data_IF_161601291554
#
_entry.id   IF_161601291554
#
_cell.length_a   1.000
_cell.length_b   1.000
_cell.length_c   1.000
_cell.angle_alpha   90.00
_cell.angle_beta   90.00
_cell.angle_gamma   90.00
#
_symmetry.space_group_name_H-M   'P 1'
#
loop_
_entity.id
_entity.type
_entity.pdbx_description
1 polymer ?
#
# COMPACT_ATOMS: atom_id res chain seq x y z
N UNK A 1 10.10 23.94 42.05
CA UNK A 1 9.69 22.42 41.92
C UNK A 1 10.49 21.22 43.42
N UNK A 2 9.72 20.35 44.02
CA UNK A 2 11.12 19.86 44.48
C UNK A 2 11.73 18.68 43.69
N UNK A 3 12.95 18.65 44.06
CA UNK A 3 13.77 17.40 43.86
C UNK A 3 12.96 16.17 43.58
N UNK A 4 12.53 15.73 44.70
CA UNK A 4 11.63 15.05 44.71
C UNK A 4 10.64 14.31 43.94
N UNK A 5 9.74 15.34 43.43
CA UNK A 5 9.05 15.65 42.56
C UNK A 5 9.17 15.76 41.41
N UNK A 6 10.40 16.38 40.85
CA UNK A 6 11.29 16.06 39.56
C UNK A 6 12.25 14.71 39.27
N UNK A 7 12.43 14.17 40.07
CA UNK A 7 12.82 12.72 40.23
C UNK A 7 11.82 11.70 39.94
N UNK A 8 10.61 11.87 40.32
CA UNK A 8 9.36 11.00 40.02
C UNK A 8 8.58 11.35 38.77
N UNK A 9 9.12 12.52 38.20
CA UNK A 9 8.34 13.05 36.82
C UNK A 9 9.23 12.12 35.91
N UNK A 10 10.46 11.88 35.88
CA UNK A 10 11.44 11.96 35.20
C UNK A 10 11.43 10.20 34.93
N UNK A 11 10.95 9.25 36.09
CA UNK A 11 10.88 7.35 35.72
C UNK A 11 9.75 7.73 35.72
N UNK A 12 8.86 8.41 35.51
CA UNK A 12 7.15 8.30 34.80
C UNK A 12 7.22 8.77 33.61
N UNK A 13 8.10 9.54 32.76
CA UNK A 13 8.15 9.65 31.50
C UNK A 13 9.47 8.35 30.91
N UNK A 14 10.33 7.93 31.74
CA UNK A 14 11.14 6.45 31.35
C UNK A 14 10.42 5.83 31.12
N UNK A 15 9.44 5.74 31.86
CA UNK A 15 8.27 4.13 31.80
C UNK A 15 7.54 4.46 30.75
N UNK A 16 6.83 5.67 30.69
CA UNK A 16 6.47 5.95 29.19
C UNK A 16 6.69 5.94 27.96
N UNK A 17 8.50 5.96 27.93
CA UNK A 17 9.05 5.94 26.75
C UNK A 17 9.61 4.60 26.34
N UNK A 18 9.77 3.49 27.70
CA UNK A 18 10.19 2.14 27.20
C UNK A 18 8.52 1.84 26.88
N UNK A 19 7.37 2.02 27.24
CA UNK A 19 6.73 1.31 26.85
C UNK A 19 5.72 1.46 25.59
N UNK A 20 6.04 2.79 25.26
CA UNK A 20 6.24 3.52 23.50
C UNK A 20 6.61 2.87 22.69
N UNK A 21 8.09 2.42 23.33
CA UNK A 21 8.72 1.52 22.39
C UNK A 21 8.91 0.08 22.40
N UNK A 22 8.84 -0.41 23.51
CA UNK A 22 8.11 -2.06 23.69
C UNK A 22 6.75 -1.97 23.05
N UNK A 23 5.95 -0.98 22.54
CA UNK A 23 4.87 -0.50 21.65
C UNK A 23 5.41 -0.76 20.41
N UNK A 24 6.04 -0.32 19.78
CA UNK A 24 6.36 -0.08 18.54
C UNK A 24 7.34 -1.32 17.95
N UNK A 25 8.04 -2.19 19.29
CA UNK A 25 8.74 -3.03 18.78
C UNK A 25 7.49 -4.06 18.69
N UNK A 26 6.50 -4.58 19.44
CA UNK A 26 5.74 -5.28 19.69
C UNK A 26 4.43 -5.19 18.68
N UNK A 27 4.26 -4.25 18.45
CA UNK A 27 3.35 -3.81 17.24
C UNK A 27 4.05 -3.47 15.45
N UNK A 28 5.37 -4.35 15.44
CA UNK A 28 6.38 -3.66 14.15
C UNK A 28 6.04 -2.73 13.38
N UNK A 29 6.35 -1.37 14.45
CA UNK A 29 5.91 -0.41 13.83
C UNK A 29 7.07 0.05 13.28
N UNK A 30 8.35 -0.29 13.25
CA UNK A 30 9.68 -0.37 12.80
C UNK A 30 9.32 -0.14 11.68
N UNK A 31 8.72 0.79 10.65
CA UNK A 31 9.37 1.21 9.13
C UNK A 31 8.81 2.79 9.25
N UNK A 32 10.27 3.14 9.64
CA UNK A 32 11.14 3.57 8.52
C UNK A 32 10.27 4.61 7.55
N UNK A 33 9.27 4.97 7.56
CA UNK A 33 8.15 5.62 6.78
C UNK A 33 8.48 5.81 5.31
N UNK A 34 9.81 5.76 5.18
CA UNK A 34 10.69 6.33 3.71
C UNK A 34 11.29 5.07 3.66
N UNK A 35 11.59 3.96 4.47
CA UNK A 35 12.54 2.92 3.98
C UNK A 35 11.61 2.47 2.73
N UNK A 36 12.28 2.77 1.32
CA UNK A 36 12.63 2.21 0.20
C UNK A 36 12.66 0.43 0.60
N UNK A 37 12.22 -0.52 0.83
CA UNK A 37 12.13 -1.83 0.91
C UNK A 37 13.44 -2.14 0.53
N UNK A 38 14.68 -2.25 1.34
CA UNK A 38 16.07 -2.98 0.45
C UNK A 38 15.75 -4.01 -0.20
N UNK A 39 15.38 -4.79 0.55
CA UNK A 39 15.02 -6.73 -0.24
C UNK A 39 13.34 -7.12 -0.85
N UNK A 40 14.00 -6.88 -2.08
CA UNK A 40 12.46 -7.55 -2.74
C UNK A 40 11.64 -8.64 -2.02
N UNK A 41 10.43 -8.76 -1.52
CA UNK A 41 9.56 -9.99 -1.41
C UNK A 41 9.10 -11.09 -2.29
N UNK A 42 8.65 -11.98 -1.74
CA UNK A 42 8.63 -13.24 -2.50
C UNK A 42 7.34 -12.95 -3.81
N UNK A 43 7.49 -13.67 -4.67
CA UNK A 43 6.55 -12.56 -5.90
C UNK A 43 5.43 -13.42 -5.55
N UNK A 44 3.94 -13.01 -5.47
CA UNK A 44 2.58 -13.26 -5.00
C UNK A 44 1.91 -13.13 -6.37
N UNK A 45 2.03 -12.06 -7.08
CA UNK A 45 1.38 -12.16 -8.66
C UNK A 45 2.61 -11.49 -9.70
N UNK A 46 1.75 -11.88 -10.48
CA UNK A 46 2.91 -11.36 -12.25
C UNK A 46 1.67 -10.78 -13.01
N UNK A 47 2.28 -9.71 -13.83
CA UNK A 47 1.58 -8.87 -14.88
C UNK A 47 1.82 -8.25 -16.19
N UNK A 48 1.80 -9.28 -16.89
CA UNK A 48 2.47 -9.05 -18.34
C UNK A 48 2.06 -7.54 -18.26
N UNK A 49 3.08 -6.33 -19.32
CA UNK A 49 2.93 -5.43 -19.45
C UNK A 49 2.30 -5.45 -20.99
N UNK A 50 2.92 -6.63 -21.76
CA UNK A 50 3.06 -6.20 -23.46
C UNK A 50 4.07 -6.01 -24.21
N UNK A 51 5.19 -5.34 -23.37
CA UNK A 51 6.47 -4.99 -23.88
C UNK A 51 7.23 -6.09 -23.60
N UNK A 52 7.22 -7.28 -23.64
CA UNK A 52 8.13 -8.16 -23.03
C UNK A 52 8.60 -8.04 -21.58
N UNK A 53 7.91 -7.26 -20.42
CA UNK A 53 8.40 -7.39 -19.36
C UNK A 53 7.11 -7.79 -18.37
N UNK A 54 7.24 -7.71 -17.12
CA UNK A 54 6.54 -7.94 -16.05
C UNK A 54 6.98 -6.90 -15.18
N UNK A 55 5.26 -6.67 -14.13
CA UNK A 55 4.95 -6.38 -13.04
C UNK A 55 5.09 -7.09 -12.07
N UNK A 56 5.04 -7.18 -10.99
CA UNK A 56 4.85 -7.75 -9.86
C UNK A 56 4.31 -7.45 -8.63
N UNK A 57 3.28 -7.97 -8.33
CA UNK A 57 3.19 -8.37 -6.26
C UNK A 57 3.54 -9.11 -5.65
N UNK A 58 4.94 -8.46 -4.60
CA UNK A 58 5.58 -8.87 -3.72
C UNK A 58 5.10 -8.87 -2.33
N UNK A 59 5.25 -10.17 -1.38
CA UNK A 59 4.91 -9.69 0.08
C UNK A 59 6.58 -10.13 0.83
N UNK A 60 6.71 -8.74 1.56
CA UNK A 60 7.57 -9.02 2.58
C UNK A 60 6.69 -8.95 4.13
N UNK A 61 7.35 -10.15 4.35
CA UNK A 61 5.82 -10.46 5.42
C UNK A 61 4.84 -9.81 5.92
N UNK A 62 3.93 -8.56 6.34
CA UNK A 62 2.85 -8.17 6.46
C UNK A 62 2.80 -7.11 5.11
N UNK A 63 3.30 -6.91 4.67
CA UNK A 63 3.36 -6.07 3.41
C UNK A 63 3.51 -5.94 1.92
N UNK A 64 3.04 -5.95 1.00
CA UNK A 64 2.79 -6.09 -0.08
C UNK A 64 3.19 -5.08 -1.25
N UNK A 65 4.55 -5.00 -2.07
CA UNK A 65 4.74 -4.38 -2.76
C UNK A 65 4.60 -4.65 -4.14
N UNK A 66 4.47 -3.33 -4.56
CA UNK A 66 4.27 -3.04 -6.43
C UNK A 66 5.78 -2.65 -7.13
N UNK A 67 6.11 -3.78 -7.48
CA UNK A 67 7.78 -3.77 -8.57
C UNK A 67 6.98 -3.62 -9.65
N UNK A 68 7.37 -2.13 -10.64
CA UNK A 68 7.19 -1.87 -12.17
C UNK A 68 8.56 -2.07 -12.49
N UNK A 69 8.46 -2.16 -13.36
CA UNK A 69 9.29 -3.09 -14.49
C UNK A 69 9.53 -1.94 -15.64
N UNK A 70 10.45 -0.64 -16.04
CA UNK A 70 10.11 -0.38 -17.47
C UNK A 70 11.02 -0.99 -18.49
N UNK A 71 10.28 -1.06 -20.08
CA UNK A 71 12.15 -1.02 -21.08
C UNK A 71 12.54 -1.19 -20.63
N UNK A 72 13.97 -1.59 -20.94
CA UNK A 72 15.00 -0.73 -21.32
C UNK A 72 16.23 -1.84 -20.22
N UNK A 73 15.82 -2.43 -19.45
CA UNK A 73 16.56 -3.51 -19.18
C UNK A 73 17.68 -2.97 -17.99
N UNK A 74 18.02 -1.92 -17.50
CA UNK A 74 19.02 -1.35 -16.34
C UNK A 74 18.03 -1.29 -15.38
N UNK A 75 18.50 -0.98 -13.94
CA UNK A 75 18.12 -1.13 -12.42
C UNK A 75 17.65 0.53 -12.30
N UNK A 76 17.65 1.14 -12.89
CA UNK A 76 16.81 2.63 -12.80
C UNK A 76 15.39 2.42 -13.34
N UNK A 77 15.41 1.27 -14.07
CA UNK A 77 14.29 1.07 -15.02
C UNK A 77 13.15 0.23 -14.27
N UNK A 78 13.37 -0.23 -12.86
CA UNK A 78 12.82 -0.82 -12.21
C UNK A 78 12.53 0.38 -10.85
N UNK A 79 11.53 0.21 -10.28
CA UNK A 79 10.58 1.10 -9.34
C UNK A 79 10.12 0.17 -8.29
N UNK A 80 10.29 -0.16 -7.79
CA UNK A 80 9.79 -0.89 -6.30
C UNK A 80 9.06 -0.01 -5.61
N UNK A 81 7.50 -0.21 -5.12
CA UNK A 81 7.03 0.55 -4.48
C UNK A 81 6.26 0.05 -3.09
N UNK A 82 6.34 0.27 -1.98
CA UNK A 82 5.68 0.08 -0.50
C UNK A 82 4.83 0.25 -0.78
N UNK A 83 3.90 -0.47 -0.47
CA UNK A 83 2.32 0.17 -0.22
C UNK A 83 1.68 -0.34 0.71
N UNK A 84 2.51 0.81 1.88
CA UNK A 84 2.36 0.47 3.20
C UNK A 84 1.15 0.90 4.30
N UNK A 85 0.07 1.51 3.36
CA UNK A 85 -0.74 2.07 4.05
C UNK A 85 -2.17 1.35 3.13
N UNK A 86 -1.67 0.27 2.12
CA UNK A 86 -3.11 -0.64 1.92
C UNK A 86 -3.04 -2.03 2.08
N UNK A 87 -1.65 -2.32 3.11
CA UNK A 87 -1.49 -3.55 3.68
C UNK A 87 -0.94 -3.82 4.97
N UNK A 88 -1.09 -3.64 5.49
CA UNK A 88 -1.24 -3.61 7.26
C UNK A 88 -1.96 -4.54 7.59
N UNK A 89 -2.08 -5.23 8.07
CA UNK A 89 -3.00 -6.91 8.64
C UNK A 89 -3.71 -5.86 9.46
N UNK A 90 -3.42 -5.05 10.61
CA UNK A 90 -4.01 -4.20 11.42
C UNK A 90 -4.87 -2.75 10.76
N UNK A 91 -4.27 -2.23 9.82
CA UNK A 91 -4.74 -1.05 9.38
C UNK A 91 -6.13 -1.59 8.28
N UNK A 92 -5.83 -2.33 7.52
CA UNK A 92 -6.99 -2.67 6.76
C UNK A 92 -8.09 -3.44 6.90
N UNK A 93 -8.45 -4.40 7.97
CA UNK A 93 -8.91 -4.99 8.54
C UNK A 93 -10.69 -4.42 8.81
N UNK A 94 -9.96 -2.73 9.22
CA UNK A 94 -11.52 -1.68 8.94
C UNK A 94 -11.69 -1.35 7.76
N UNK A 95 -10.95 -1.19 6.53
CA UNK A 95 -10.74 -0.71 5.37
C UNK A 95 -12.30 -1.71 4.54
N UNK A 96 -11.64 -2.59 4.51
CA UNK A 96 -12.24 -3.93 3.47
C UNK A 96 -13.84 -4.07 4.16
N UNK A 97 -13.97 -3.86 5.43
CA UNK A 97 -15.56 -4.59 5.99
C UNK A 97 -17.03 -3.38 5.43
N UNK A 98 -16.42 -2.23 5.54
CA UNK A 98 -17.50 -1.42 5.05
C UNK A 98 -17.22 -0.52 3.65
N UNK A 99 -16.62 -1.44 2.38
CA UNK A 99 -16.48 -0.76 0.94
C UNK A 99 -17.22 -0.18 0.65
N UNK A 100 -18.67 -0.39 0.75
CA UNK A 100 -19.87 0.68 0.23
C UNK A 100 -20.18 2.17 1.23
N UNK A 101 -19.60 2.45 2.24
CA UNK A 101 -19.52 3.43 2.71
C UNK A 101 -19.52 4.53 1.60
N UNK A 102 -20.10 5.86 2.56
CA UNK A 102 -19.32 7.26 2.20
C UNK A 102 -18.07 6.98 2.44
N UNK A 103 -17.81 7.09 4.15
CA UNK A 103 -16.16 6.92 4.59
C UNK A 103 -15.33 6.56 3.98
N UNK A 104 -15.49 4.95 3.33
CA UNK A 104 -14.45 4.04 2.37
C UNK A 104 -14.35 5.01 1.34
N UNK A 105 -15.19 5.36 0.41
CA UNK A 105 -14.88 6.05 -0.83
C UNK A 105 -14.48 7.03 -0.68
N UNK A 106 -14.92 8.33 0.33
CA UNK A 106 -14.28 9.44 0.38
C UNK A 106 -12.54 9.30 0.97
N UNK A 107 -12.54 8.78 1.87
CA UNK A 107 -11.10 8.10 1.82
C UNK A 107 -9.89 7.49 0.80
N UNK A 108 -10.60 6.72 0.12
CA UNK A 108 -10.16 6.24 -1.24
C UNK A 108 -10.23 7.38 -2.20
N UNK A 109 -10.45 8.00 -2.59
CA UNK A 109 -10.97 9.75 -3.10
C UNK A 109 -9.46 10.15 -2.90
N UNK A 110 -9.60 10.09 -1.64
CA UNK A 110 -8.27 11.47 -1.22
C UNK A 110 -7.02 10.72 -1.10
N UNK A 111 -6.86 9.52 -0.80
CA UNK A 111 -5.93 8.60 -1.20
C UNK A 111 -5.70 8.84 -2.98
N UNK A 112 -6.09 8.47 -4.03
CA UNK A 112 -6.22 8.59 -5.39
C UNK A 112 -5.15 10.08 -5.52
N UNK A 113 -6.26 11.06 -5.20
CA UNK A 113 -5.80 12.46 -5.05
C UNK A 113 -4.17 12.91 -4.36
N UNK A 114 -3.61 12.10 -3.46
CA UNK A 114 -2.27 12.14 -2.78
C UNK A 114 -1.72 10.96 -3.67
N UNK A 115 -1.84 10.07 -4.46
CA UNK A 115 -1.12 9.40 -5.41
C UNK A 115 -1.08 10.15 -6.99
N UNK A 116 -1.94 10.92 -7.16
CA UNK A 116 -1.97 12.20 -8.10
C UNK A 116 -0.92 13.37 -8.16
N UNK A 117 -0.90 13.98 -7.27
CA UNK A 117 -0.10 14.98 -6.23
C UNK A 117 1.76 14.35 -5.93
N UNK A 118 1.62 13.26 -5.18
CA UNK A 118 3.39 12.65 -5.34
C UNK A 118 3.99 12.26 -6.55
N UNK A 119 3.39 12.91 -8.17
CA UNK A 119 3.96 12.71 -9.18
C UNK A 119 4.16 11.80 -9.41
N UNK A 120 3.07 10.63 -9.26
CA UNK A 120 3.13 9.43 -9.62
C UNK A 120 3.56 8.98 -10.64
N UNK A 121 5.09 8.38 -10.96
CA UNK A 121 5.92 7.93 -11.64
C UNK A 121 6.40 9.57 -12.34
N UNK A 122 7.22 10.37 -12.25
CA UNK A 122 8.49 11.60 -12.86
C UNK A 122 7.90 11.50 -14.67
N UNK A 123 7.48 12.74 -14.79
CA UNK A 123 6.56 13.04 -16.62
C UNK A 123 7.14 12.27 -17.66
N UNK A 124 8.34 11.69 -17.44
CA UNK A 124 8.79 10.94 -18.84
C UNK A 124 8.83 9.81 -18.63
N UNK A 125 7.62 8.95 -17.66
CA UNK A 125 7.91 7.60 -17.64
C UNK A 125 6.42 7.01 -18.63
N UNK A 126 6.37 5.99 -19.42
CA UNK A 126 5.72 5.19 -20.60
C UNK A 126 4.11 4.77 -20.06
N UNK A 127 4.15 4.54 -18.71
CA UNK A 127 2.65 4.34 -18.34
C UNK A 127 2.95 4.13 -16.76
N UNK A 128 1.55 4.28 -16.06
CA UNK A 128 1.51 4.65 -14.56
C UNK A 128 0.69 3.47 -13.75
N UNK A 129 1.56 2.37 -13.74
CA UNK A 129 1.07 1.30 -12.87
C UNK A 129 0.41 1.59 -11.27
N UNK A 130 -0.63 1.32 -11.16
CA UNK A 130 -1.34 1.54 -9.88
C UNK A 130 -2.10 0.26 -9.61
N UNK A 131 -1.63 -0.34 -8.03
CA UNK A 131 -2.09 -1.78 -7.46
C UNK A 131 -2.60 -1.62 -6.18
N UNK A 132 -3.21 -2.42 -5.77
CA UNK A 132 -3.03 -2.86 -4.35
C UNK A 132 -3.97 -4.57 -4.25
N UNK A 133 -4.85 -4.56 -3.03
CA UNK A 133 -5.38 -5.37 -2.75
C UNK A 133 -6.01 -5.37 -1.42
N UNK A 134 -6.94 -6.46 -1.53
CA UNK A 134 -8.27 -6.42 -0.21
C UNK A 134 -8.75 -7.66 -0.13
N UNK A 135 -9.47 -7.88 1.03
CA UNK A 135 -9.77 -9.17 1.71
C UNK A 135 -11.15 -9.99 1.48
N UNK A 136 -11.61 -8.36 0.74
CA UNK A 136 -13.29 -8.00 0.13
C UNK A 136 -13.38 -8.72 -1.37
N UNK A 137 -13.98 -9.64 -2.07
CA UNK A 137 -14.41 -9.93 -3.05
C UNK A 137 -15.14 -8.49 -3.93
N UNK A 138 -15.09 -7.83 -3.62
CA UNK A 138 -16.05 -7.17 -4.41
C UNK A 138 -14.59 -6.26 -5.21
N UNK A 139 -13.57 -6.39 -5.07
CA UNK A 139 -12.95 -5.58 -5.53
C UNK A 139 -11.90 -6.21 -6.44
N UNK A 140 -12.90 -7.24 -6.93
CA UNK A 140 -13.13 -8.21 -8.40
C UNK A 140 -13.95 -7.29 -9.47
N UNK A 141 -14.23 -5.94 -8.66
CA UNK A 141 -15.62 -5.42 -9.75
C UNK A 141 -14.82 -3.87 -9.68
N UNK A 142 -13.89 -3.70 -8.94
CA UNK A 142 -12.78 -2.28 -8.82
C UNK A 142 -13.35 -1.54 -10.37
N UNK A 143 -13.89 -0.61 -10.34
CA UNK A 143 -13.30 0.50 -11.33
C UNK A 143 -12.80 1.91 -10.59
N UNK A 144 -12.36 2.56 -11.58
CA UNK A 144 -11.32 3.91 -10.74
C UNK A 144 -11.91 4.73 -12.03
N UNK A 145 -12.58 5.69 -12.18
CA UNK A 145 -12.69 6.89 -13.41
C UNK A 145 -13.30 5.77 -14.75
N UNK A 146 -13.90 4.92 -14.47
CA UNK A 146 -14.89 3.59 -15.32
C UNK A 146 -13.88 2.77 -15.67
N UNK A 147 -12.43 3.08 -15.52
CA UNK A 147 -11.61 1.96 -15.80
C UNK A 147 -11.23 1.02 -14.93
N UNK A 148 -11.92 -0.80 -15.05
CA UNK A 148 -11.94 -1.31 -14.85
C UNK A 148 -10.35 -1.87 -14.22
N UNK A 149 -9.63 -2.83 -13.14
CA UNK A 149 -8.43 -3.17 -13.17
C UNK A 149 -8.40 -3.95 -14.58
N UNK A 150 -6.93 -3.67 -14.77
CA UNK A 150 -6.66 -5.10 -16.17
C UNK A 150 -6.22 -6.16 -15.68
N UNK A 151 -6.24 -6.38 -14.40
CA UNK A 151 -6.17 -7.44 -13.74
C UNK A 151 -6.77 -7.75 -12.54
N UNK A 152 -6.62 -8.47 -12.11
CA UNK A 152 -7.43 -9.58 -10.16
C UNK A 152 -6.64 -10.60 -10.47
N UNK A 153 -5.58 -10.54 -9.09
CA UNK A 153 -5.38 -11.96 -8.84
C UNK A 153 -5.69 -12.70 -7.63
N UNK A 154 -5.99 -13.87 -6.96
CA UNK A 154 -6.20 -14.32 -5.76
C UNK A 154 -5.09 -15.09 -5.08
N UNK A 155 -4.85 -14.39 -4.12
CA UNK A 155 -3.70 -14.56 -3.45
C UNK A 155 -3.69 -15.51 -2.13
N UNK A 156 -3.46 -16.69 -1.80
CA UNK A 156 -4.48 -17.49 -0.46
C UNK A 156 -2.66 -17.21 0.26
N UNK A 157 -2.58 -16.78 1.02
CA UNK A 157 -1.27 -16.60 2.24
C UNK A 157 -1.02 -17.62 3.53
N UNK A 158 -0.23 -17.70 4.02
CA UNK A 158 0.37 -18.32 5.04
C UNK A 158 -1.08 -19.09 6.11
N UNK A 159 -1.60 -18.22 6.43
CA UNK A 159 -2.75 -18.09 7.13
C UNK A 159 -3.94 -18.51 6.76
N UNK A 160 -3.98 -19.07 5.75
CA UNK A 160 -5.66 -19.33 4.42
C UNK A 160 -6.55 -18.41 4.34
N UNK A 161 -5.86 -17.01 4.52
CA UNK A 161 -6.78 -15.92 4.33
C UNK A 161 -6.21 -15.53 2.56
N UNK A 162 -7.61 -15.31 1.85
CA UNK A 162 -7.83 -15.09 0.71
C UNK A 162 -7.43 -13.63 0.21
N UNK A 163 -6.78 -13.27 -0.16
CA UNK A 163 -6.25 -11.81 -1.29
C UNK A 163 -6.62 -11.19 -2.70
N UNK A 164 -7.53 -10.56 -2.93
CA UNK A 164 -7.95 -10.35 -3.98
C UNK A 164 -6.95 -9.20 -4.46
N UNK A 165 -5.63 -9.27 -5.27
CA UNK A 165 -4.58 -8.60 -6.18
C UNK A 165 -4.93 -7.78 -6.96
N UNK A 166 -5.71 -6.57 -6.84
CA UNK A 166 -6.12 -5.93 -8.44
C UNK A 166 -4.66 -4.73 -8.97
N UNK A 167 -4.69 -4.96 -9.95
CA UNK A 167 -3.57 -3.81 -10.73
C UNK A 167 -4.26 -3.20 -12.24
N UNK A 168 -4.03 -1.91 -12.13
CA UNK A 168 -3.49 -1.02 -13.48
C UNK A 168 -2.78 -0.92 -14.38
N UNK A 169 -2.43 -0.95 -15.01
CA UNK A 169 -1.26 -1.12 -16.11
C UNK A 169 -0.65 0.55 -15.77
N UNK A 170 -2.02 1.12 -16.56
CA UNK A 170 -1.97 2.60 -17.34
C UNK A 170 -3.30 3.29 -16.63
N UNK A 171 -2.87 3.44 -14.92
CA UNK A 171 -3.78 4.23 -14.18
C UNK A 171 -4.40 6.07 -14.54
N UNK A 172 -4.93 6.56 -15.43
CA UNK A 172 -5.39 8.21 -15.03
C UNK A 172 -6.05 8.51 -14.54
N UNK A 173 -5.38 9.02 -13.49
CA UNK A 173 -5.20 9.80 -12.11
C UNK A 173 -5.70 11.10 -12.73
N UNK A 174 -7.11 11.75 -11.65
CA UNK A 174 -6.67 13.32 -12.11
C UNK A 174 -6.39 13.87 -10.84
N UNK A 175 -6.73 15.25 -11.17
CA UNK A 175 -6.08 16.10 -9.41
C UNK A 175 -7.27 16.18 -8.51
N UNK A 176 -8.62 15.59 -9.04
CA UNK A 176 -9.26 15.77 -7.87
C UNK A 176 -10.66 14.89 -8.63
N UNK A 177 -11.59 14.77 -7.87
CA UNK A 177 -13.03 14.28 -8.79
C UNK A 177 -12.77 12.62 -8.82
N UNK A 178 -11.58 12.01 -8.83
CA UNK A 178 -11.48 10.46 -9.08
C UNK A 178 -12.45 10.18 -8.93
N UNK A 179 -13.72 9.20 -9.47
CA UNK A 179 -14.72 8.24 -9.27
C UNK A 179 -14.26 6.89 -8.87
N UNK A 180 -14.58 6.12 -7.58
CA UNK A 180 -14.70 4.75 -7.31
C UNK A 180 -16.31 4.22 -7.59
N UNK A 181 -15.86 2.68 -7.93
CA UNK A 181 -17.11 2.26 -8.37
C UNK A 181 -16.94 0.98 -8.60
N UNK A 182 -17.89 -0.14 -8.10
CA UNK A 182 -17.73 -1.78 -7.54
C UNK A 182 -18.84 -1.99 -8.38
N UNK A 183 -19.59 -1.58 -9.22
CA UNK A 183 -20.98 -1.63 -10.17
C UNK A 183 -20.34 -1.94 -11.95
#
# INVERSE_FOLDING_TARGET
MNKKKLIKILVILGVLYALAELGRYVTGNDADTNARVKEPGEIVATFDNGDGTSDYIRRNGRVFQLEVNYPGGGADNKVMMSIRNQFDYGAVHGFDKDVTSNHFLRNFQAYLAVRFSSGGFGSDRSRYPFAGAATNPIFTKLKINDQAADAVREYTDSDGKTWYLWYYRDLKLQLGNNEVSFE
#
